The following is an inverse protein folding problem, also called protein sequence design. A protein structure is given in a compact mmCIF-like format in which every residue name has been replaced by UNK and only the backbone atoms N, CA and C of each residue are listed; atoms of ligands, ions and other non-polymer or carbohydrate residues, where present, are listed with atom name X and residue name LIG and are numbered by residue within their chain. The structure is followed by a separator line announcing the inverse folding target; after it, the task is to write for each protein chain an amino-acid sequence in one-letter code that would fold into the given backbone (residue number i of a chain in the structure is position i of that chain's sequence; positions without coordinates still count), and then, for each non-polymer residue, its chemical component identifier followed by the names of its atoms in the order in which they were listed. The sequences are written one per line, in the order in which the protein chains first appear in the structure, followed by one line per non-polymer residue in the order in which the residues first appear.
data_IF_644396877215
#
_entry.id   IF_644396877215
#
_cell.length_a   1.000
_cell.length_b   1.000
_cell.length_c   1.000
_cell.angle_alpha   90.00
_cell.angle_beta   90.00
_cell.angle_gamma   90.00
#
_symmetry.space_group_name_H-M   'P 1'
#
loop_
_entity.id
_entity.type
_entity.pdbx_description
1 polymer ?
#
# COMPACT_ATOMS: atom_id res chain seq x y z
N UNK A 1 3.70 11.00 16.83
CA UNK A 1 3.96 9.72 16.44
C UNK A 1 4.82 9.85 15.71
N UNK A 2 6.17 9.15 15.67
CA UNK A 2 7.21 8.67 14.61
C UNK A 2 6.78 7.68 13.57
N UNK A 3 6.28 7.00 12.50
CA UNK A 3 6.66 6.45 11.48
C UNK A 3 7.41 4.97 11.95
N UNK A 4 8.50 5.29 12.46
CA UNK A 4 9.93 4.41 13.07
C UNK A 4 9.08 3.95 14.53
N UNK A 5 8.67 4.98 15.35
CA UNK A 5 7.91 3.82 16.44
C UNK A 5 6.64 2.91 16.22
N UNK A 6 5.82 3.31 15.20
CA UNK A 6 5.21 2.85 14.29
C UNK A 6 5.44 1.81 13.67
N UNK A 7 6.46 1.25 13.27
CA UNK A 7 7.16 0.30 12.29
C UNK A 7 7.99 -0.46 13.98
N UNK A 8 8.75 -0.33 14.60
CA UNK A 8 8.43 -0.92 15.78
C UNK A 8 7.81 -1.16 16.80
N UNK A 9 6.39 -0.74 16.82
CA UNK A 9 5.68 -2.02 17.28
C UNK A 9 4.84 -2.72 16.31
N UNK A 10 5.24 -2.73 14.75
CA UNK A 10 4.27 -3.38 13.98
C UNK A 10 5.51 -4.56 13.84
N UNK A 11 7.14 -4.45 14.28
CA UNK A 11 8.24 -5.38 14.28
C UNK A 11 8.13 -6.34 15.52
N UNK A 12 8.02 -5.60 16.50
CA UNK A 12 7.70 -6.19 17.99
C UNK A 12 6.45 -6.99 17.64
N UNK A 13 5.92 -6.79 17.06
CA UNK A 13 4.27 -7.82 16.89
C UNK A 13 4.21 -8.73 15.73
N UNK A 14 4.83 -8.81 15.19
CA UNK A 14 5.79 -9.40 13.67
C UNK A 14 6.63 -10.35 13.73
N UNK A 15 7.84 -9.92 14.69
CA UNK A 15 9.14 -10.83 15.08
C UNK A 15 8.86 -12.06 16.01
N UNK A 16 8.03 -11.96 16.45
CA UNK A 16 7.40 -13.00 18.03
C UNK A 16 6.38 -13.62 17.84
N UNK A 17 5.45 -13.36 16.44
CA UNK A 17 4.28 -13.59 16.22
C UNK A 17 3.93 -14.80 14.94
N UNK A 18 5.35 -14.97 14.66
CA UNK A 18 5.02 -16.02 13.68
C UNK A 18 5.27 -17.44 14.21
N UNK A 19 4.45 -18.36 14.43
CA UNK A 19 4.59 -19.80 14.28
C UNK A 19 4.45 -19.54 12.65
N UNK A 20 5.56 -20.83 12.07
CA UNK A 20 5.24 -21.45 10.64
C UNK A 20 4.60 -21.47 9.99
N UNK A 21 3.04 -22.06 10.68
CA UNK A 21 1.83 -22.19 10.95
C UNK A 21 0.90 -21.09 10.11
N UNK A 22 1.31 -19.77 10.59
CA UNK A 22 0.12 -18.61 10.25
C UNK A 22 0.86 -18.26 8.90
N UNK A 23 2.22 -18.33 8.49
CA UNK A 23 2.88 -17.98 7.39
C UNK A 23 1.85 -18.81 6.03
N UNK A 24 1.81 -20.11 6.25
CA UNK A 24 1.15 -21.08 5.86
C UNK A 24 -0.77 -20.72 5.21
N UNK A 25 -1.00 -20.25 6.36
CA UNK A 25 -2.62 -19.71 6.31
C UNK A 25 -2.61 -18.31 5.77
N UNK A 26 -1.55 -17.58 5.55
CA UNK A 26 -1.44 -15.92 4.74
C UNK A 26 -1.33 -16.58 2.94
N UNK A 27 -0.22 -17.70 3.13
CA UNK A 27 0.19 -18.03 1.57
C UNK A 27 -1.20 -18.66 1.29
N UNK A 28 -1.92 -19.59 1.96
CA UNK A 28 -3.23 -19.62 1.21
C UNK A 28 -4.13 -18.98 0.72
N UNK A 29 -4.38 -18.06 1.69
CA UNK A 29 -5.81 -17.03 1.30
C UNK A 29 -4.86 -16.11 0.48
N UNK A 30 -3.95 -16.13 0.00
CA UNK A 30 -2.86 -15.04 -0.59
C UNK A 30 -2.37 -15.85 -2.28
N UNK A 31 -2.76 -17.04 -2.24
CA UNK A 31 -2.30 -18.08 -3.60
C UNK A 31 -2.96 -17.66 -4.78
N UNK A 32 -4.84 -17.38 -4.43
CA UNK A 32 -5.22 -17.48 -5.48
C UNK A 32 -5.14 -15.92 -6.00
N UNK A 33 -4.19 -14.86 -6.18
CA UNK A 33 -3.90 -14.00 -6.71
C UNK A 33 -2.95 -13.58 -6.57
N UNK A 34 -1.91 -13.51 -6.03
CA UNK A 34 -0.40 -13.35 -6.20
C UNK A 34 0.69 -13.88 -6.08
N UNK A 35 0.90 -13.79 -6.99
CA UNK A 35 2.55 -14.57 -7.46
C UNK A 35 3.69 -13.86 -6.42
N UNK A 36 3.95 -14.72 -4.95
CA UNK A 36 5.01 -13.90 -4.41
C UNK A 36 6.34 -14.19 -4.37
N UNK A 37 6.77 -14.85 -5.42
CA UNK A 37 8.13 -15.13 -5.64
C UNK A 37 9.50 -14.18 -5.97
N UNK A 38 9.20 -12.72 -6.07
CA UNK A 38 9.99 -11.45 -6.51
C UNK A 38 10.36 -10.97 -5.04
N UNK A 39 11.58 -11.30 -4.97
CA UNK A 39 12.43 -10.72 -3.79
C UNK A 39 12.77 -8.57 -4.02
N UNK A 40 11.25 -8.05 -3.11
CA UNK A 40 11.52 -6.54 -3.42
C UNK A 40 10.79 -6.47 -2.10
N UNK A 41 11.47 -4.44 -1.58
CA UNK A 41 11.66 -3.82 -0.25
C UNK A 41 9.93 -3.07 0.10
N UNK A 42 9.01 -2.97 -0.96
CA UNK A 42 7.99 -2.09 -0.47
C UNK A 42 6.90 -3.21 -0.30
N UNK A 43 7.01 -4.21 -1.14
CA UNK A 43 5.59 -5.01 -1.00
C UNK A 43 5.67 -5.30 0.70
N UNK A 44 7.05 -5.57 1.42
CA UNK A 44 6.56 -6.66 2.61
C UNK A 44 5.66 -5.79 3.87
N UNK A 45 6.01 -4.14 3.92
CA UNK A 45 4.92 -3.37 4.20
C UNK A 45 3.52 -3.13 4.28
N UNK A 46 3.09 -3.44 3.47
CA UNK A 46 1.79 -3.50 2.45
C UNK A 46 1.08 -4.30 3.00
N UNK A 47 1.84 -5.77 2.95
CA UNK A 47 1.53 -6.95 3.51
C UNK A 47 1.35 -6.83 5.16
N UNK A 48 2.83 -6.90 5.30
CA UNK A 48 2.52 -7.13 7.23
C UNK A 48 1.36 -5.87 7.46
N UNK A 49 0.84 -4.40 6.98
CA UNK A 49 0.15 -3.89 7.59
C UNK A 49 -1.67 -4.40 7.50
N UNK A 50 -1.35 -5.02 5.65
CA UNK A 50 -2.30 -5.96 5.52
C UNK A 50 -3.52 -6.92 6.72
N UNK A 51 -2.00 -7.50 6.97
CA UNK A 51 -1.92 -9.15 7.90
C UNK A 51 -2.16 -8.92 9.20
N UNK A 52 -1.77 -7.47 10.19
CA UNK A 52 -2.59 -7.28 11.13
C UNK A 52 -3.56 -6.17 11.43
N UNK A 53 -4.44 -5.39 9.77
CA UNK A 53 -5.58 -5.17 9.77
C UNK A 53 -6.48 -6.72 9.79
N UNK A 54 -6.19 -7.50 9.12
CA UNK A 54 -6.95 -8.91 9.12
C UNK A 54 -7.01 -9.44 10.16
N UNK A 55 -5.97 -9.42 11.06
CA UNK A 55 -6.11 -10.19 12.70
C UNK A 55 -7.01 -9.22 13.33
N UNK A 56 -7.42 -8.26 13.30
CA UNK A 56 -8.56 -7.20 13.68
C UNK A 56 -9.88 -7.75 13.11
N UNK A 57 -10.09 -7.97 11.26
CA UNK A 57 -11.01 -8.43 11.00
C UNK A 57 -11.97 -10.05 11.61
N UNK A 58 -10.84 -10.51 11.20
CA UNK A 58 -11.40 -12.12 11.48
C UNK A 58 -11.97 -12.89 12.50
N UNK A 59 -11.04 -11.99 13.68
CA UNK A 59 -11.69 -12.45 14.95
C UNK A 59 -11.40 -11.46 15.94
N UNK A 60 -12.07 -10.01 16.07
CA UNK A 60 -11.30 -9.06 17.08
C UNK A 60 -10.53 -9.24 18.46
N UNK A 61 -11.28 -10.60 18.69
CA UNK A 61 -10.11 -11.69 19.96
C UNK A 61 -9.56 -12.31 19.97
N UNK A 62 -9.35 -12.83 18.80
CA UNK A 62 -8.28 -14.15 18.51
C UNK A 62 -6.85 -13.74 18.21
N UNK A 63 -6.81 -12.80 17.30
CA UNK A 63 -4.91 -12.19 17.60
C UNK A 63 -4.63 -11.53 18.49
N UNK A 64 -5.21 -10.64 19.40
CA UNK A 64 -4.63 -10.50 20.74
C UNK A 64 -4.47 -11.33 21.51
N UNK A 65 -5.69 -12.64 21.48
CA UNK A 65 -5.13 -13.72 22.67
C UNK A 65 -4.58 -14.73 22.07
N UNK A 66 -4.21 -14.78 20.67
CA UNK A 66 -3.32 -15.65 20.54
C UNK A 66 -1.84 -15.40 20.48
N UNK A 67 -1.69 -13.92 20.38
CA UNK A 67 -0.65 -12.93 20.56
C UNK A 67 -0.17 -12.80 22.39
N UNK A 68 -1.14 -12.97 23.12
CA UNK A 68 -0.85 -13.01 24.86
C UNK A 68 -0.78 -14.59 24.93
N UNK A 69 -1.38 -15.60 24.22
CA UNK A 69 -1.01 -16.63 24.81
C UNK A 69 0.14 -17.57 24.44
N UNK A 70 0.73 -17.01 23.44
CA UNK A 70 2.18 -17.38 22.86
C UNK A 70 3.14 -16.44 23.80
N UNK A 71 2.85 -15.23 23.96
CA UNK A 71 3.81 -14.48 24.86
C UNK A 71 3.86 -15.18 26.09
N UNK A 72 2.73 -15.64 26.75
CA UNK A 72 2.91 -15.51 28.39
C UNK A 72 3.64 -16.69 28.34
N UNK A 73 3.36 -18.25 27.23
CA UNK A 73 4.42 -19.39 27.39
C UNK A 73 5.93 -18.78 26.68
N UNK A 74 5.78 -18.42 27.02
CA UNK A 74 7.47 -17.58 26.25
C UNK A 74 7.56 -17.10 26.87
N UNK A 75 7.29 -15.94 27.91
CA UNK A 75 7.26 -15.33 28.92
C UNK A 75 8.01 -16.11 30.65
N UNK A 76 7.05 -17.51 30.52
CA UNK A 76 6.86 -18.37 31.18
C UNK A 76 8.10 -19.56 31.27
N UNK A 77 8.32 -19.62 29.93
CA UNK A 77 9.69 -20.23 29.37
C UNK A 77 10.82 -19.53 29.93
N UNK A 78 10.85 -18.32 29.45
CA UNK A 78 12.37 -17.13 29.86
C UNK A 78 12.28 -17.12 31.14
N UNK A 79 11.78 -17.40 32.22
CA UNK A 79 11.60 -16.59 33.70
C UNK A 79 11.38 -15.32 33.50
N UNK A 80 10.21 -14.29 32.69
CA UNK A 80 10.57 -12.83 32.38
C UNK A 80 9.21 -12.92 32.85
N UNK A 81 8.75 -11.24 33.19
CA UNK A 81 7.35 -11.22 33.30
C UNK A 81 6.58 -11.22 31.77
N UNK A 82 5.13 -11.75 31.52
CA UNK A 82 4.51 -11.42 30.63
C UNK A 82 4.04 -10.17 30.21
N UNK A 83 4.28 -9.70 28.81
CA UNK A 83 3.58 -8.63 27.74
C UNK A 83 2.29 -8.19 28.76
N UNK A 84 1.58 -6.79 29.51
CA UNK A 84 0.88 -6.19 29.65
C UNK A 84 -0.06 -5.52 28.93
N UNK A 85 0.69 -5.28 27.43
CA UNK A 85 -0.83 -4.62 27.02
C UNK A 85 0.21 -5.44 25.55
N UNK A 86 -1.00 -4.97 24.57
CA UNK A 86 -0.98 -5.48 22.98
C UNK A 86 -0.32 -4.09 22.20
N UNK A 87 0.81 -3.65 21.63
CA UNK A 87 1.50 -3.14 20.95
C UNK A 87 0.62 -2.20 20.34
N UNK A 88 -0.36 -2.91 18.83
CA UNK A 88 -0.83 -2.09 18.24
C UNK A 88 -2.35 -1.70 18.61
N UNK A 89 -2.95 -1.86 19.70
CA UNK A 89 -3.89 -1.87 20.17
C UNK A 89 -5.03 -0.73 20.01
N UNK A 90 -4.27 0.48 20.12
CA UNK A 90 -4.69 1.73 19.64
C UNK A 90 -4.55 2.46 18.39
N UNK A 91 -3.59 1.72 17.61
CA UNK A 91 -3.04 1.98 16.10
C UNK A 91 -4.04 1.72 15.03
N UNK A 92 -5.53 0.79 15.06
CA UNK A 92 -6.11 0.66 13.95
C UNK A 92 -6.66 1.36 12.95
N UNK A 93 -6.81 2.56 13.92
CA UNK A 93 -7.37 3.37 12.24
C UNK A 93 -5.91 4.04 11.54
N UNK A 94 -5.03 4.50 12.59
CA UNK A 94 -3.61 4.30 11.52
C UNK A 94 -3.00 3.94 10.85
N UNK A 95 -3.43 2.22 10.95
CA UNK A 95 -3.12 1.20 10.18
C UNK A 95 -3.61 0.83 8.59
N UNK A 96 -5.20 1.22 8.94
CA UNK A 96 -5.89 1.23 7.96
C UNK A 96 -5.90 2.46 7.11
N UNK A 97 -5.40 3.52 7.54
CA UNK A 97 -5.03 5.00 6.63
C UNK A 97 -4.13 4.48 5.88
N UNK A 98 -3.06 4.01 6.59
CA UNK A 98 -1.54 3.95 5.69
C UNK A 98 -1.66 2.72 5.02
N UNK A 99 -2.48 1.78 4.85
CA UNK A 99 -2.85 0.81 4.18
C UNK A 99 -3.34 1.15 3.24
N UNK A 100 -4.28 2.43 3.51
CA UNK A 100 -4.84 3.38 2.04
C UNK A 100 -3.91 3.93 1.28
N UNK A 101 -2.47 4.41 1.50
CA UNK A 101 -1.71 4.95 1.41
C UNK A 101 -0.57 3.87 0.56
N UNK A 102 -0.44 3.02 0.99
CA UNK A 102 0.92 2.13 0.47
C UNK A 102 0.17 0.69 -0.30
N UNK A 103 -1.21 0.41 -0.46
CA UNK A 103 -1.82 -0.33 -1.55
C UNK A 103 -1.53 0.16 -2.88
N UNK A 104 -1.88 0.95 -3.58
CA UNK A 104 -2.35 1.80 -4.27
C UNK A 104 -0.38 1.88 -5.09
N UNK A 105 0.65 2.09 -4.36
CA UNK A 105 1.93 2.27 -4.44
C UNK A 105 2.51 0.88 -5.16
N UNK A 106 1.65 -0.01 -4.00
CA UNK A 106 2.47 -1.36 -4.16
C UNK A 106 1.61 -2.16 -5.26
N UNK A 107 0.29 -1.71 -5.69
CA UNK A 107 0.17 -2.13 -7.10
C UNK A 107 0.90 -1.61 -8.18
N UNK A 108 1.12 -0.64 -7.99
CA UNK A 108 2.10 0.16 -9.22
C UNK A 108 3.24 -0.68 -9.16
N UNK A 109 3.98 -0.88 -8.00
CA UNK A 109 5.30 -1.62 -7.97
C UNK A 109 5.10 -2.86 -8.74
N UNK A 110 4.07 -3.96 -8.30
CA UNK A 110 3.78 -4.96 -9.23
C UNK A 110 3.79 -4.69 -10.47
N UNK A 111 2.81 -4.23 -11.10
CA UNK A 111 2.28 -3.84 -12.17
C UNK A 111 3.96 -3.27 -13.17
N UNK A 112 4.59 -2.15 -12.60
CA UNK A 112 5.70 -1.55 -12.94
C UNK A 112 7.31 -3.27 -13.29
N UNK A 113 7.05 -4.42 -12.54
CA UNK A 113 7.98 -5.17 -12.27
C UNK A 113 7.70 -6.15 -12.80
N UNK A 114 6.26 -6.53 -13.78
CA UNK A 114 5.78 -7.61 -14.34
C UNK A 114 6.45 -8.04 -15.58
N UNK A 115 7.24 -9.03 -16.20
CA UNK A 115 8.11 -9.56 -17.17
C UNK A 115 7.10 -8.90 -18.68
N UNK A 116 5.86 -8.85 -18.85
CA UNK A 116 4.80 -8.00 -19.74
C UNK A 116 4.54 -6.40 -19.19
N UNK A 117 5.26 -5.57 -17.93
CA UNK A 117 5.08 -4.36 -18.05
C UNK A 117 4.64 -3.43 -19.32
N UNK A 118 3.37 -2.95 -19.15
CA UNK A 118 3.32 -1.79 -20.09
C UNK A 118 3.80 -0.53 -19.66
N UNK A 119 4.31 0.06 -20.11
CA UNK A 119 4.79 0.88 -19.91
C UNK A 119 4.27 2.61 -19.63
N UNK A 120 3.48 2.47 -20.50
CA UNK A 120 2.21 3.00 -20.45
C UNK A 120 0.84 3.13 -19.22
N UNK A 121 0.67 2.01 -18.79
CA UNK A 121 0.08 2.15 -17.62
C UNK A 121 0.76 2.08 -16.39
N UNK A 122 1.96 1.84 -16.47
CA UNK A 122 2.76 2.11 -15.53
C UNK A 122 2.64 3.74 -14.96
N UNK A 123 2.92 4.35 -16.24
CA UNK A 123 3.45 5.94 -16.51
C UNK A 123 2.05 6.72 -15.82
N UNK A 124 0.80 6.33 -16.53
CA UNK A 124 -0.83 6.70 -16.19
C UNK A 124 -0.59 6.28 -14.38
N UNK A 125 -0.11 5.18 -14.14
CA UNK A 125 -0.69 4.93 -12.71
C UNK A 125 0.38 5.64 -11.96
N UNK A 126 1.44 6.22 -12.27
CA UNK A 126 2.41 7.13 -11.84
C UNK A 126 1.86 8.23 -11.14
N UNK A 127 0.57 9.19 -12.87
CA UNK A 127 -0.31 10.35 -12.75
C UNK A 127 -1.19 10.21 -11.83
N UNK A 128 -1.74 9.11 -11.73
CA UNK A 128 -2.58 8.69 -10.94
C UNK A 128 -2.79 8.76 -9.14
N UNK A 129 -1.54 8.04 -9.00
CA UNK A 129 -0.99 8.50 -7.79
C UNK A 129 -0.41 9.97 -7.44
N UNK A 130 0.12 10.51 -8.18
CA UNK A 130 -0.18 12.16 -7.69
C UNK A 130 -0.77 12.84 -7.82
N UNK A 131 -1.64 12.71 -8.67
CA UNK A 131 -3.26 13.46 -8.33
C UNK A 131 -4.40 12.53 -7.05
N UNK A 132 -4.24 11.79 -6.56
CA UNK A 132 -5.20 10.87 -5.53
C UNK A 132 -3.82 10.77 -4.38
N UNK A 133 -3.23 9.59 -4.41
CA UNK A 133 -2.74 9.40 -2.72
C UNK A 133 -1.74 10.08 -2.66
N UNK A 134 -1.11 11.13 -2.87
CA UNK A 134 0.43 12.29 -2.59
C UNK A 134 -0.61 13.26 -2.56
N UNK A 135 -1.42 13.43 -3.41
CA UNK A 135 -2.06 14.75 -3.02
C UNK A 135 -2.38 15.14 -1.38
N UNK A 136 -1.97 16.11 -1.00
CA UNK A 136 -2.12 16.16 0.47
C UNK A 136 -3.47 17.39 0.45
N UNK A 137 -4.10 17.34 -0.55
CA UNK A 137 -5.38 17.99 -0.20
C UNK A 137 -6.45 16.55 -0.52
N UNK A 138 -6.19 15.98 -1.11
CA UNK A 138 -7.15 14.92 -1.33
C UNK A 138 -7.61 13.88 -0.53
N UNK A 139 -8.93 13.28 -0.38
CA UNK A 139 -9.29 12.88 0.28
C UNK A 139 -8.16 10.96 -0.08
N UNK A 140 -8.14 10.21 1.27
CA UNK A 140 -7.70 9.28 1.32
C UNK A 140 -8.63 7.71 1.10
N UNK A 141 -8.51 7.37 0.02
CA UNK A 141 -9.25 6.03 -0.16
C UNK A 141 -8.64 4.77 -0.32
N UNK A 142 -9.10 3.98 0.21
CA UNK A 142 -9.17 2.28 0.48
C UNK A 142 -9.87 1.33 -0.56
N UNK A 143 -9.62 1.22 -1.50
CA UNK A 143 -10.50 0.28 -2.98
C UNK A 143 -9.85 -0.43 -3.32
N UNK A 144 -10.37 -1.76 -3.83
CA UNK A 144 -12.07 -2.09 -3.66
C UNK A 144 -11.83 -3.04 -2.32
N UNK A 145 -11.00 -2.84 -1.15
CA UNK A 145 -11.20 -4.15 -0.24
C UNK A 145 -11.62 -3.70 0.69
N UNK A 146 -11.96 -2.45 1.37
CA UNK A 146 -12.26 -2.10 2.33
C UNK A 146 -13.24 -1.05 2.29
N UNK A 147 -13.76 -0.29 1.17
CA UNK A 147 -14.74 0.87 0.95
C UNK A 147 -14.62 1.77 2.15
N UNK A 148 -13.16 2.15 2.39
CA UNK A 148 -13.14 3.12 3.57
C UNK A 148 -12.68 4.79 2.57
N UNK A 149 -13.21 5.63 3.17
CA UNK A 149 -13.31 7.48 2.35
C UNK A 149 -12.47 8.33 3.58
N UNK A 150 -11.13 8.78 3.71
CA UNK A 150 -10.70 9.19 4.88
C UNK A 150 -10.82 10.84 4.36
N UNK A 151 -11.60 11.51 5.11
CA UNK A 151 -11.20 13.41 4.57
C UNK A 151 -9.70 13.56 4.81
N UNK A 152 -9.50 14.45 4.53
CA UNK A 152 -7.69 15.16 5.23
C UNK A 152 -7.74 15.17 6.58
N UNK A 153 -8.90 15.90 7.17
CA UNK A 153 -8.76 16.28 8.40
C UNK A 153 -8.72 15.14 9.53
N UNK A 154 -9.57 13.99 8.83
CA UNK A 154 -9.30 12.61 9.79
C UNK A 154 -8.10 12.12 9.50
N UNK A 155 -7.14 12.30 8.81
CA UNK A 155 -6.40 11.59 8.86
C UNK A 155 -5.01 12.03 10.25
N UNK A 156 -4.18 10.48 10.84
CA UNK A 156 -3.61 10.50 11.56
C UNK A 156 -2.65 11.22 11.32
N UNK A 157 -2.11 12.09 12.19
CA UNK A 157 -0.53 12.79 12.12
C UNK A 157 0.33 12.16 11.38
N UNK A 158 0.40 10.37 11.77
CA UNK A 158 1.66 10.06 11.53
C UNK A 158 1.30 9.62 9.56
N UNK A 159 -0.24 9.34 9.68
CA UNK A 159 -0.73 9.17 7.96
C UNK A 159 -0.41 10.46 6.97
N UNK A 160 -0.80 11.88 7.63
CA UNK A 160 -0.50 12.83 6.86
C UNK A 160 1.17 12.67 6.72
N UNK A 161 1.86 12.65 7.62
CA UNK A 161 3.75 12.90 7.58
C UNK A 161 4.26 11.85 6.55
N UNK A 162 3.24 10.54 6.66
CA UNK A 162 4.11 9.83 5.68
C UNK A 162 3.60 10.27 4.07
N UNK A 163 2.01 10.14 3.96
CA UNK A 163 1.98 11.07 2.40
C UNK A 163 2.29 12.12 2.25
N UNK A 164 2.88 13.13 3.66
CA UNK A 164 4.20 14.38 2.45
C UNK A 164 5.30 13.62 2.55
N UNK A 165 5.33 13.06 2.97
CA UNK A 165 7.01 12.19 2.89
C UNK A 165 7.70 11.41 1.36
N UNK A 166 6.50 11.00 1.10
CA UNK A 166 5.99 9.88 -0.45
C UNK A 166 6.01 10.86 -1.03
N UNK A 167 5.38 11.87 -0.83
CA UNK A 167 4.92 13.09 -2.23
C UNK A 167 6.28 13.83 -2.60
N UNK A 168 7.14 14.13 -1.85
CA UNK A 168 8.36 14.69 -1.31
C UNK A 168 9.19 13.73 -2.49
N UNK A 169 9.40 12.27 -2.08
CA UNK A 169 9.99 11.57 -2.62
C UNK A 169 9.85 10.94 -4.18
N UNK A 170 9.06 11.08 -4.42
CA UNK A 170 8.29 11.11 -5.92
C UNK A 170 8.40 12.31 -7.03
N UNK A 171 8.23 13.32 -5.86
CA UNK A 171 8.52 14.56 -6.63
C UNK A 171 9.90 14.60 -6.97
N UNK A 172 10.75 14.36 -5.79
CA UNK A 172 12.40 14.67 -6.48
C UNK A 172 12.75 13.38 -7.19
N UNK A 173 12.68 12.36 -7.17
CA UNK A 173 12.67 10.96 -7.89
C UNK A 173 12.38 10.55 -9.71
N UNK A 174 10.76 11.30 -9.29
CA UNK A 174 9.91 11.00 -10.93
C UNK A 174 9.63 12.60 -11.15
N UNK A 175 8.86 13.27 -10.31
CA UNK A 175 8.17 14.55 -11.27
C UNK A 175 9.24 15.52 -11.46
N UNK A 176 9.99 15.82 -10.82
CA UNK A 176 11.43 16.62 -11.00
C UNK A 176 11.34 17.15 -12.32
N UNK A 177 11.29 15.92 -13.14
CA UNK A 177 11.91 15.98 -14.54
C UNK A 177 10.31 17.07 -15.35
N UNK A 178 9.46 17.08 -14.69
CA UNK A 178 8.10 18.01 -15.15
C UNK A 178 8.15 19.76 -14.76
N UNK A 179 8.91 19.80 -14.09
CA UNK A 179 8.55 20.68 -12.92
C UNK A 179 10.08 21.51 -12.69
N UNK A 180 11.30 20.78 -12.58
CA UNK A 180 12.76 21.78 -12.54
C UNK A 180 13.20 22.13 -14.14
N UNK A 181 13.00 23.13 -14.07
CA UNK A 181 13.99 23.55 -15.76
C UNK A 181 15.14 22.92 -15.88
N UNK A 182 15.75 22.95 -15.14
CA UNK A 182 17.40 22.30 -14.83
C UNK A 182 17.20 20.99 -15.51
N UNK A 183 16.50 19.88 -15.00
CA UNK A 183 16.07 18.63 -14.72
C UNK A 183 15.72 18.69 -16.51
N UNK A 184 14.72 19.06 -16.87
CA UNK A 184 13.79 19.39 -18.11
C UNK A 184 14.43 19.35 -19.46
N UNK A 185 15.30 20.11 -19.21
CA UNK A 185 16.29 20.39 -20.60
C UNK A 185 17.13 19.19 -20.58
N UNK A 186 17.69 18.18 -20.21
CA UNK A 186 18.70 17.32 -20.22
C UNK A 186 17.98 15.36 -19.87
N UNK A 187 16.23 15.71 -19.75
CA UNK A 187 15.78 14.41 -19.76
C UNK A 187 14.98 14.16 -21.24
N UNK A 188 15.12 12.73 -21.20
CA UNK A 188 14.10 11.85 -22.40
C UNK A 188 12.53 12.12 -22.16
N UNK A 189 11.66 12.06 -22.91
CA UNK A 189 10.17 11.93 -22.89
C UNK A 189 9.96 10.98 -23.41
N UNK A 190 10.99 9.79 -23.92
CA UNK A 190 10.65 8.88 -24.62
C UNK A 190 9.24 7.96 -24.05
N UNK A 191 8.82 7.51 -22.93
CA UNK A 191 7.95 6.68 -22.11
C UNK A 191 6.71 7.40 -22.79
N UNK A 192 6.43 9.13 -22.43
CA UNK A 192 5.62 10.03 -22.46
C UNK A 192 5.19 10.28 -23.80
N UNK A 193 6.17 10.12 -24.93
CA UNK A 193 5.75 10.04 -26.39
C UNK A 193 5.40 8.81 -26.81
N UNK A 194 5.94 7.68 -25.92
CA UNK A 194 5.24 6.29 -26.15
C UNK A 194 3.47 6.22 -26.11
N UNK A 195 2.97 7.06 -24.50
CA UNK A 195 1.81 6.91 -24.31
C UNK A 195 1.16 7.91 -25.42
N UNK A 196 1.67 9.21 -26.00
CA UNK A 196 0.60 9.55 -27.07
C UNK A 196 0.77 8.94 -28.06
N UNK A 197 1.53 8.03 -28.51
CA UNK A 197 1.55 7.23 -30.09
C UNK A 197 1.06 5.61 -29.34
N UNK A 198 0.68 5.62 -28.22
CA UNK A 198 0.14 4.11 -28.09
C UNK A 198 -1.95 3.74 -28.82
N UNK A 199 -1.54 3.20 -29.57
CA UNK A 199 -3.46 3.05 -30.07
C UNK A 199 -4.40 2.96 -29.74
N UNK A 200 -4.31 2.64 -27.90
CA UNK A 200 -4.98 2.41 -27.02
C UNK A 200 -5.31 4.22 -26.74
N UNK A 201 -4.31 4.87 -26.65
CA UNK A 201 -4.68 6.23 -26.19
C UNK A 201 -4.40 7.40 -27.70
N UNK A 202 -4.25 6.16 -28.65
CA UNK A 202 -4.35 7.57 -29.45
C UNK A 202 -5.81 7.99 -30.39
N UNK A 203 -6.98 7.24 -30.00
CA UNK A 203 -8.34 7.59 -30.23
C UNK A 203 -9.25 7.35 -29.05
N UNK A 204 -9.33 8.70 -28.09
CA UNK A 204 -10.14 8.64 -27.12
C UNK A 204 -11.61 8.38 -27.21
N UNK A 205 -12.29 8.95 -28.50
CA UNK A 205 -13.26 9.06 -28.63
C UNK A 205 -13.91 7.80 -29.24
N UNK A 206 -13.03 6.79 -30.18
CA UNK A 206 -13.83 5.40 -30.66
C UNK A 206 -13.53 4.45 -28.76
N UNK A 207 -12.68 4.39 -28.20
CA UNK A 207 -12.58 3.77 -26.59
C UNK A 207 -13.53 4.29 -25.77
N UNK A 208 -13.99 5.34 -25.10
CA UNK A 208 -15.13 5.84 -25.13
C UNK A 208 -16.38 5.48 -25.47
N UNK A 209 -16.65 5.27 -27.07
CA UNK A 209 -17.81 5.21 -27.15
C UNK A 209 -17.92 3.87 -27.01
N UNK A 210 -16.85 2.73 -26.94
CA UNK A 210 -17.67 1.72 -26.44
C UNK A 210 -17.65 1.39 -25.17
N UNK A 211 -17.14 2.31 -23.96
CA UNK A 211 -17.68 2.40 -22.50
C UNK A 211 -19.05 2.80 -22.30
N UNK A 212 -19.43 3.58 -23.36
CA UNK A 212 -21.15 4.39 -23.25
C UNK A 212 -22.37 3.31 -24.55
N UNK A 213 -21.36 2.53 -25.16
CA UNK A 213 -22.51 1.29 -25.82
C UNK A 213 -22.70 0.22 -25.04
N UNK A 214 -21.99 -0.52 -24.06
CA UNK A 214 -22.17 -0.97 -23.33
C UNK A 214 -22.64 -1.34 -21.88
N UNK A 215 -23.50 0.70 -21.65
CA UNK A 215 -24.23 0.93 -20.93
C UNK A 215 -25.69 1.17 -21.42
N UNK A 216 -25.71 0.72 -23.23
CA UNK A 216 -27.37 0.66 -23.44
C UNK A 216 -27.80 -0.48 -23.79
N UNK A 217 -27.25 -1.69 -23.26
CA UNK A 217 -28.31 -2.95 -22.94
C UNK A 217 -27.99 -3.77 -21.95
N UNK A 218 -28.51 -3.07 -21.00
CA UNK A 218 -28.99 -4.00 -19.51
C UNK A 218 -30.02 -3.61 -18.80
#
# INVERSE_FOLDING_TARGET
MAITDLISRIVKTCTLSVPTRLWDICSQSYALNFNWKAKHSFSPLTIIVLWVLQGYQTHTSNMERLWFEERRANAIRAQKDPPQDFPLASDRATLTQLLALLDPITTLNVRAQRGSANQVEVILSLYLLRLTVMDESAVCVLLPRLLFFFRVHELTPTVKKTRHLLAAAFQKTFFSRYTDRSIMRDTSYIPEAQMWLHTVFKNPDKDLTKIFESTTHS
#
